data_IF_288040973008
#
_entry.id   IF_288040973008
#
_cell.length_a   1.000
_cell.length_b   1.000
_cell.length_c   1.000
_cell.angle_alpha   90.00
_cell.angle_beta   90.00
_cell.angle_gamma   90.00
#
_symmetry.space_group_name_H-M   'P 1'
#
loop_
_entity.id
_entity.type
_entity.pdbx_description
1 polymer ?
#
# COMPACT_ATOMS: atom_id res chain seq x y z
N UNK A 1 21.13 -3.92 -4.58
CA UNK A 1 20.33 -3.39 -5.09
C UNK A 1 19.25 -3.22 -4.27
N UNK A 2 18.03 -2.57 -4.31
CA UNK A 2 16.95 -2.22 -3.66
C UNK A 2 16.48 -2.27 -4.64
N UNK A 3 14.97 -2.87 -4.98
CA UNK A 3 13.45 -2.85 -5.99
C UNK A 3 12.63 -3.23 -5.04
N UNK A 4 11.04 -2.31 -5.76
CA UNK A 4 10.32 -1.98 -5.65
C UNK A 4 9.25 -2.35 -6.77
N UNK A 5 8.44 -3.69 -5.97
CA UNK A 5 7.06 -4.10 -6.06
C UNK A 5 5.82 -3.77 -5.88
N UNK A 6 5.23 -4.74 -6.43
CA UNK A 6 4.09 -4.44 -6.35
C UNK A 6 3.03 -5.47 -5.87
N UNK A 7 1.83 -5.53 -5.33
CA UNK A 7 0.77 -6.23 -4.66
C UNK A 7 0.37 -6.97 -6.29
N UNK A 8 0.09 -6.05 -7.28
CA UNK A 8 -0.46 -6.62 -8.93
C UNK A 8 -0.04 -7.82 -9.25
N UNK A 9 1.48 -8.31 -8.39
CA UNK A 9 1.84 -9.46 -9.19
C UNK A 9 0.87 -10.80 -8.82
N UNK A 10 0.20 -10.40 -7.90
CA UNK A 10 -1.22 -11.18 -7.61
C UNK A 10 -1.93 -11.46 -8.20
N UNK A 11 -3.09 -12.00 -8.42
CA UNK A 11 -4.78 -11.95 -9.16
C UNK A 11 -5.52 -11.39 -8.38
N UNK A 12 -5.36 -11.48 -7.23
CA UNK A 12 -6.26 -10.50 -6.28
C UNK A 12 -7.77 -11.43 -5.65
N UNK A 13 -7.62 -12.62 -5.54
CA UNK A 13 -8.67 -13.89 -5.62
C UNK A 13 -8.02 -14.00 -4.11
N UNK A 14 -9.33 -14.82 -3.61
CA UNK A 14 -9.02 -14.98 -2.13
C UNK A 14 -9.27 -13.76 -0.90
N UNK A 15 -9.18 -14.35 0.45
CA UNK A 15 -9.71 -13.78 1.41
C UNK A 15 -7.99 -13.44 2.50
N UNK A 16 -7.15 -14.39 2.13
CA UNK A 16 -6.47 -14.13 3.40
C UNK A 16 -5.42 -13.36 2.39
N UNK A 17 -4.07 -12.75 3.57
CA UNK A 17 -3.10 -11.52 3.17
C UNK A 17 -1.78 -12.94 2.45
N UNK A 18 -1.52 -12.27 0.84
CA UNK A 18 -0.61 -13.04 0.44
C UNK A 18 0.91 -12.88 1.03
N UNK A 19 1.24 -14.46 1.15
CA UNK A 19 2.62 -14.13 1.63
C UNK A 19 3.76 -14.49 0.15
N UNK A 20 4.96 -14.18 0.58
CA UNK A 20 6.18 -14.07 -0.63
C UNK A 20 6.31 -15.57 -1.61
N UNK A 21 5.73 -16.56 -0.56
CA UNK A 21 5.93 -17.74 -1.19
C UNK A 21 4.72 -18.42 -2.17
N UNK A 22 3.60 -17.41 -1.74
CA UNK A 22 2.52 -17.64 -2.65
C UNK A 22 2.73 -17.29 -4.35
N UNK A 23 1.87 -17.83 -5.27
CA UNK A 23 2.16 -18.41 -6.77
C UNK A 23 1.74 -16.93 -7.37
N UNK A 24 2.46 -16.34 -7.66
CA UNK A 24 2.27 -14.96 -9.00
C UNK A 24 1.07 -15.14 -9.88
N UNK A 25 0.50 -14.46 -10.23
CA UNK A 25 -0.59 -14.29 -11.21
C UNK A 25 -0.86 -13.32 -11.74
N UNK A 26 -0.39 -12.03 -12.52
CA UNK A 26 -0.61 -10.91 -12.68
C UNK A 26 -1.79 -10.91 -13.75
N UNK A 27 -2.51 -10.02 -13.64
CA UNK A 27 -4.26 -9.61 -14.03
C UNK A 27 -3.83 -8.71 -14.89
N UNK A 28 -2.70 -7.72 -15.19
CA UNK A 28 -2.09 -6.97 -15.76
C UNK A 28 -0.53 -6.67 -16.63
N UNK A 29 -0.92 -5.67 -17.49
CA UNK A 29 0.80 -5.71 -18.13
C UNK A 29 1.37 -5.33 -17.04
N UNK A 30 0.96 -4.22 -16.31
CA UNK A 30 2.08 -3.28 -15.00
C UNK A 30 2.46 -4.56 -14.05
N UNK A 31 1.19 -5.09 -13.39
CA UNK A 31 2.04 -6.31 -12.55
C UNK A 31 2.69 -7.45 -13.35
N UNK A 32 2.39 -7.96 -14.84
CA UNK A 32 3.37 -8.65 -15.31
C UNK A 32 4.73 -8.26 -15.19
N UNK A 33 4.81 -6.74 -15.85
CA UNK A 33 6.30 -6.18 -16.09
C UNK A 33 6.84 -6.18 -14.61
N UNK A 34 6.19 -5.81 -13.72
CA UNK A 34 6.52 -5.75 -12.49
C UNK A 34 7.47 -7.36 -12.11
N UNK A 35 6.45 -8.21 -11.87
CA UNK A 35 7.02 -9.30 -11.75
C UNK A 35 8.43 -9.64 -12.49
N UNK A 36 8.59 -9.42 -13.97
CA UNK A 36 9.75 -9.96 -14.66
C UNK A 36 10.70 -9.29 -14.39
N UNK A 37 10.46 -7.63 -13.99
CA UNK A 37 11.64 -7.28 -12.98
C UNK A 37 12.30 -7.95 -12.02
N UNK A 38 10.98 -8.40 -10.83
CA UNK A 38 11.37 -8.98 -9.45
C UNK A 38 12.70 -10.14 -10.16
N UNK A 39 11.93 -11.21 -11.10
CA UNK A 39 12.75 -12.54 -11.43
C UNK A 39 13.89 -11.70 -12.12
N UNK A 40 13.95 -11.31 -12.82
CA UNK A 40 15.73 -10.53 -13.52
C UNK A 40 16.65 -10.10 -12.26
N UNK A 41 16.27 -9.02 -11.45
CA UNK A 41 16.64 -8.90 -10.08
C UNK A 41 17.16 -9.81 -9.48
N UNK A 42 16.71 -10.58 -9.15
CA UNK A 42 16.79 -11.75 -8.74
C UNK A 42 17.89 -12.99 -9.43
N UNK A 43 17.41 -12.94 -10.75
CA UNK A 43 18.67 -13.95 -11.64
C UNK A 43 19.97 -13.70 -11.96
N UNK A 44 20.23 -11.59 -11.64
CA UNK A 44 21.09 -11.34 -11.59
C UNK A 44 22.19 -10.28 -10.66
N UNK A 45 21.24 -10.06 -9.64
CA UNK A 45 22.10 -9.98 -7.97
C UNK A 45 22.01 -10.24 -7.11
N UNK A 46 22.77 -10.88 -6.79
CA UNK A 46 22.68 -11.69 -5.27
C UNK A 46 22.47 -11.31 -4.30
N UNK A 47 22.96 -9.86 -4.20
CA UNK A 47 22.84 -8.76 -2.85
C UNK A 47 21.64 -8.03 -3.24
N UNK A 48 20.38 -8.59 -3.35
CA UNK A 48 19.40 -7.53 -3.56
C UNK A 48 18.33 -7.89 -2.24
N UNK A 49 17.46 -6.53 -2.31
CA UNK A 49 16.45 -6.60 -1.39
C UNK A 49 14.73 -6.31 -2.43
N UNK A 50 13.94 -7.21 -2.88
CA UNK A 50 12.93 -6.84 -3.06
C UNK A 50 11.56 -6.38 -2.46
N UNK A 51 11.03 -5.33 -2.64
CA UNK A 51 10.14 -4.85 -1.63
C UNK A 51 8.57 -5.14 -2.74
N UNK A 52 7.86 -5.57 -1.70
CA UNK A 52 6.07 -5.88 -2.91
C UNK A 52 5.61 -4.70 -1.76
N UNK A 53 4.89 -3.48 -1.97
CA UNK A 53 4.16 -2.69 -1.45
C UNK A 53 2.55 -2.82 -1.68
N UNK A 54 1.76 -2.23 -1.69
CA UNK A 54 0.51 -1.59 -2.33
C UNK A 54 -0.11 -0.01 -1.64
N UNK A 55 -0.83 0.12 -1.96
CA UNK A 55 -1.92 1.84 -2.15
C UNK A 55 -0.51 2.87 -1.81
N UNK A 56 0.90 3.03 -2.09
CA UNK A 56 1.20 4.14 -1.69
C UNK A 56 0.95 5.61 -1.47
N UNK A 57 1.27 5.98 -0.51
CA UNK A 57 1.33 7.50 -0.69
C UNK A 57 1.91 8.39 -0.03
N UNK A 58 2.25 9.75 -0.50
CA UNK A 58 2.75 10.41 -0.05
C UNK A 58 2.15 12.12 0.12
N UNK A 59 2.58 12.62 1.28
CA UNK A 59 2.59 14.14 1.68
C UNK A 59 2.33 14.65 0.40
N UNK A 60 3.15 14.50 -0.55
CA UNK A 60 4.23 15.09 -1.88
C UNK A 60 3.15 14.48 -3.31
N UNK A 61 2.78 15.44 -4.11
CA UNK A 61 2.47 14.58 -5.43
C UNK A 61 0.84 14.36 -5.42
N UNK A 62 0.40 14.28 -6.11
CA UNK A 62 -1.19 13.61 -6.18
C UNK A 62 -1.37 12.06 -5.87
N UNK A 63 -2.65 11.69 -5.19
CA UNK A 63 -3.13 10.45 -4.43
C UNK A 63 -4.49 10.49 -4.05
N UNK A 64 -4.97 9.41 -3.80
CA UNK A 64 -6.34 9.19 -2.94
C UNK A 64 -6.46 10.11 -2.24
N UNK A 65 -5.67 10.17 -1.28
CA UNK A 65 -6.58 10.92 -0.13
C UNK A 65 -6.72 12.09 -0.47
N UNK A 66 -5.63 13.04 -1.50
CA UNK A 66 -5.72 13.92 -1.52
C UNK A 66 -6.93 14.46 -2.80
N UNK A 67 -7.42 13.08 -2.80
CA UNK A 67 -8.37 12.63 -4.13
C UNK A 67 -9.78 13.14 -3.44
N UNK A 68 -9.70 12.35 -2.35
CA UNK A 68 -10.90 12.17 -1.52
C UNK A 68 -11.17 13.75 -0.81
N UNK A 69 -10.21 14.27 -0.55
CA UNK A 69 -10.28 15.68 0.71
C UNK A 69 -10.67 16.71 -0.83
N UNK A 70 -10.47 16.98 -1.74
CA UNK A 70 -11.24 17.24 -2.57
C UNK A 70 -12.51 17.30 -3.17
N UNK A 71 -12.20 16.07 -3.52
CA UNK A 71 -14.04 16.29 -4.02
C UNK A 71 -15.00 16.36 -2.58
N UNK A 72 -14.42 15.91 -1.55
CA UNK A 72 -15.59 15.58 -0.13
C UNK A 72 -15.60 17.50 -0.27
N UNK A 73 -15.16 18.66 -0.29
CA UNK A 73 -15.01 19.74 -0.09
C UNK A 73 -15.99 20.31 -1.74
N UNK A 74 -16.10 19.69 -2.49
CA UNK A 74 -16.86 19.87 -3.72
C UNK A 74 -17.63 19.37 -3.93
N UNK A 75 -18.62 18.19 -3.21
CA UNK A 75 -19.27 17.38 -3.25
C UNK A 75 -20.36 16.93 -2.41
N UNK A 76 -21.89 17.08 -2.28
CA UNK A 76 -22.68 16.59 -1.41
C UNK A 76 -22.60 15.21 -0.67
N UNK A 77 -21.93 14.39 -1.94
CA UNK A 77 -21.97 12.85 -1.59
C UNK A 77 -20.90 12.12 -2.06
N UNK A 78 -20.31 11.35 -1.73
CA UNK A 78 -19.10 10.46 -2.67
C UNK A 78 -19.82 9.09 -2.40
N UNK A 79 -19.38 8.35 -3.81
CA UNK A 79 -19.18 6.55 -3.77
C UNK A 79 -18.43 5.81 -3.59
N UNK A 80 -17.74 5.24 -2.88
CA UNK A 80 -16.16 4.65 -2.66
C UNK A 80 -16.28 3.19 -3.16
N UNK A 81 -15.51 2.56 -3.46
CA UNK A 81 -15.01 1.27 -3.64
C UNK A 81 -14.99 0.38 -1.98
N UNK A 82 -15.72 -0.46 -1.54
CA UNK A 82 -15.50 -1.28 -0.41
C UNK A 82 -15.38 -2.28 -0.57
N UNK A 83 -15.38 -3.38 -1.95
CA UNK A 83 -14.94 -4.78 -1.87
C UNK A 83 -13.33 -4.71 -2.65
N UNK A 84 -12.73 -3.45 -2.51
CA UNK A 84 -10.91 -4.27 -3.07
C UNK A 84 -10.49 -3.90 -1.41
N UNK A 85 -9.53 -4.58 -0.58
CA UNK A 85 -9.16 -4.64 0.39
C UNK A 85 -7.66 -4.27 0.11
N UNK A 86 -6.63 -3.97 1.21
CA UNK A 86 -5.70 -3.27 1.34
C UNK A 86 -4.94 -2.65 2.10
N UNK A 87 -4.01 -2.05 2.29
CA UNK A 87 -2.97 -1.29 3.53
C UNK A 87 -2.32 -0.15 2.74
N UNK A 88 -3.38 1.35 3.07
CA UNK A 88 -2.36 2.39 2.33
C UNK A 88 -0.88 2.66 3.21
N UNK A 89 0.02 2.49 2.21
CA UNK A 89 1.34 2.42 2.60
C UNK A 89 2.38 3.77 2.30
N UNK A 90 2.53 4.67 3.45
CA UNK A 90 3.37 5.93 2.93
C UNK A 90 4.62 5.95 2.82
N UNK A 91 4.82 6.52 1.68
CA UNK A 91 5.99 6.20 0.87
C UNK A 91 7.42 6.61 1.96
N UNK A 92 6.89 7.49 2.86
CA UNK A 92 8.08 7.54 4.14
C UNK A 92 8.29 6.70 4.90
N UNK A 93 7.63 5.75 5.09
CA UNK A 93 7.64 4.81 5.88
C UNK A 93 8.60 3.42 5.07
N UNK A 94 8.05 3.02 3.65
CA UNK A 94 9.22 2.55 3.19
C UNK A 94 10.07 3.02 2.81
N UNK A 95 10.31 4.38 2.54
CA UNK A 95 11.89 4.77 3.43
C UNK A 95 12.73 5.03 4.34
N UNK A 96 12.48 4.85 5.44
CA UNK A 96 12.48 4.28 6.69
C UNK A 96 13.23 2.75 6.99
N UNK A 97 11.48 2.29 6.55
CA UNK A 97 12.41 0.83 6.41
C UNK A 97 13.03 -0.05 5.62
N UNK A 98 13.54 0.49 4.12
CA UNK A 98 14.32 0.55 3.53
C UNK A 98 15.97 0.90 4.03
N UNK A 99 15.95 2.44 4.63
CA UNK A 99 17.15 2.77 5.57
C UNK A 99 17.63 1.33 6.27
N UNK A 100 16.60 1.09 7.44
CA UNK A 100 16.76 0.03 8.57
C UNK A 100 17.28 -1.03 7.84
N UNK A 101 16.43 -1.47 6.93
CA UNK A 101 16.82 -2.82 6.41
C UNK A 101 18.59 -3.11 5.68
N UNK A 102 18.54 -1.64 4.75
CA UNK A 102 20.30 -1.87 4.25
C UNK A 102 21.18 -2.02 5.18
N UNK A 103 20.75 -0.84 6.64
CA UNK A 103 21.85 -0.77 7.62
C UNK A 103 21.81 -2.42 8.32
N UNK A 104 21.06 -3.41 8.42
CA UNK A 104 20.62 -3.99 8.90
C UNK A 104 22.20 -5.21 7.72
N UNK A 105 21.83 -5.25 6.67
CA UNK A 105 22.58 -5.77 5.87
C UNK A 105 24.05 -5.68 6.04
N UNK A 106 23.91 -4.26 6.21
CA UNK A 106 25.56 -3.90 6.00
C UNK A 106 26.45 -4.55 7.52
N UNK A 107 25.45 -4.59 8.60
CA UNK A 107 26.35 -5.08 10.42
C UNK A 107 26.33 -6.12 10.11
N UNK A 108 25.67 -7.12 8.73
CA UNK A 108 25.68 -8.27 9.34
C UNK A 108 26.98 -9.41 8.65
N UNK A 109 27.93 -10.28 8.99
CA UNK A 109 29.22 -10.53 8.02
C UNK A 109 28.75 -11.54 6.94
N UNK A 110 27.49 -12.26 6.87
CA UNK A 110 27.31 -12.76 5.78
C UNK A 110 25.68 -12.05 5.28
N UNK A 111 26.33 -10.71 4.77
CA UNK A 111 24.79 -10.18 3.84
C UNK A 111 24.03 -10.84 2.95
N UNK A 112 24.25 -12.05 2.55
CA UNK A 112 23.61 -13.05 1.64
C UNK A 112 22.20 -13.29 2.42
N UNK A 113 22.53 -14.03 3.37
CA UNK A 113 21.59 -14.34 4.80
C UNK A 113 20.14 -13.81 4.67
N UNK A 114 20.19 -12.33 4.13
CA UNK A 114 18.91 -11.05 4.35
C UNK A 114 18.68 -10.84 2.74
N UNK A 115 19.40 -11.30 1.37
CA UNK A 115 19.07 -10.76 0.55
C UNK A 115 17.71 -11.43 0.04
N UNK A 116 16.42 -11.10 -0.74
CA UNK A 116 15.58 -11.59 -1.14
C UNK A 116 14.23 -10.74 -1.61
N UNK A 117 13.32 -11.64 -1.56
CA UNK A 117 11.84 -10.82 -1.48
C UNK A 117 11.16 -10.64 0.11
N UNK A 118 10.27 -9.52 0.24
CA UNK A 118 10.10 -9.30 1.24
C UNK A 118 8.29 -8.33 0.74
N UNK A 119 7.44 -8.62 1.51
CA UNK A 119 6.53 -7.53 1.43
C UNK A 119 6.28 -6.52 2.84
N UNK A 120 6.56 -5.46 1.74
CA UNK A 120 6.72 -3.52 2.64
C UNK A 120 5.26 -3.20 2.69
N UNK A 121 4.53 -3.06 3.70
CA UNK A 121 3.30 -2.61 3.50
C UNK A 121 3.06 -2.24 5.25
N UNK A 122 2.14 -0.92 5.49
CA UNK A 122 1.38 -1.19 7.12
C UNK A 122 0.38 -1.58 7.50
N UNK A 123 0.87 -2.15 8.54
CA UNK A 123 -0.03 -3.11 9.50
C UNK A 123 -1.34 -2.81 9.10
N UNK A 124 -2.58 -3.75 9.29
CA UNK A 124 -4.15 -3.82 8.97
C UNK A 124 -4.27 -3.52 7.71
N UNK A 125 -5.35 -3.45 7.35
CA UNK A 125 -6.16 -3.49 6.01
C UNK A 125 -7.51 -3.00 6.14
N UNK A 126 -7.63 -2.55 5.13
CA UNK A 126 -8.91 -1.35 5.28
C UNK A 126 -9.31 -1.57 3.66
N UNK A 127 -11.02 -1.07 3.00
CA UNK A 127 -11.43 -0.93 2.16
C UNK A 127 -11.16 0.64 1.40
N UNK A 128 -11.08 0.85 0.00
CA UNK A 128 -11.21 2.52 -0.41
C UNK A 128 -12.33 2.86 0.17
N UNK A 129 -13.02 2.89 0.46
CA UNK A 129 -14.29 3.23 1.24
C UNK A 129 -13.89 3.17 2.65
N UNK A 130 -13.22 2.54 3.42
CA UNK A 130 -12.80 2.57 4.68
C UNK A 130 -11.24 4.20 5.19
N UNK A 131 -10.80 4.02 4.19
CA UNK A 131 -9.68 4.88 3.74
C UNK A 131 -10.52 6.15 3.48
N UNK A 132 -11.16 6.08 2.72
CA UNK A 132 -11.70 7.48 1.91
C UNK A 132 -12.55 8.30 3.66
N UNK A 133 -13.65 7.26 4.47
CA UNK A 133 -14.02 7.89 5.48
C UNK A 133 -12.80 8.31 6.88
N UNK A 134 -11.29 7.57 7.18
CA UNK A 134 -10.87 8.29 7.59
C UNK A 134 -10.23 9.07 7.36
N UNK A 135 -9.95 9.60 5.92
CA UNK A 135 -9.50 11.03 5.58
C UNK A 135 -10.14 12.09 5.88
N UNK A 136 -11.72 11.44 5.57
CA UNK A 136 -12.79 12.84 5.68
C UNK A 136 -13.07 13.33 6.67
N UNK A 137 -13.55 12.09 7.78
CA UNK A 137 -13.72 12.86 9.14
C UNK A 137 -11.97 13.15 9.81
N UNK A 138 -10.97 12.59 9.87
CA UNK A 138 -9.79 13.69 10.05
C UNK A 138 -9.87 15.09 10.00
N UNK A 139 -9.97 15.51 8.72
CA UNK A 139 -10.33 16.78 7.51
C UNK A 139 -11.32 17.76 8.63
N UNK A 140 -12.38 16.80 8.79
CA UNK A 140 -13.74 17.29 9.61
C UNK A 140 -12.88 18.01 10.78
N UNK A 141 -12.00 16.95 11.59
CA UNK A 141 -11.64 17.10 12.72
C UNK A 141 -11.20 17.79 13.12
N UNK A 142 -10.26 18.26 12.24
CA UNK A 142 -9.24 19.16 11.94
C UNK A 142 -9.84 21.14 11.44
N UNK A 143 -11.57 20.71 11.48
CA UNK A 143 -11.70 22.24 11.30
C UNK A 143 -12.06 22.30 9.33
N UNK A 144 -11.34 21.34 8.38
CA UNK A 144 -11.86 21.75 7.12
C UNK A 144 -13.27 21.81 7.01
N UNK A 145 -13.87 22.31 6.06
CA UNK A 145 -14.61 22.72 5.59
C UNK A 145 -15.23 21.59 4.42
N UNK A 146 -16.03 20.64 4.86
CA UNK A 146 -16.28 19.34 4.22
C UNK A 146 -17.42 19.23 3.62
N UNK A 147 -17.89 19.61 3.11
CA UNK A 147 -19.19 19.46 2.68
C UNK A 147 -20.22 18.05 2.25
N UNK A 148 -19.24 16.96 2.13
CA UNK A 148 -20.08 15.82 2.40
C UNK A 148 -20.19 15.48 4.00
N UNK A 149 -21.31 15.08 4.02
CA UNK A 149 -21.66 14.52 5.58
C UNK A 149 -20.76 12.99 5.62
N UNK A 150 -20.82 12.67 6.59
CA UNK A 150 -20.66 11.25 6.81
C UNK A 150 -21.33 9.87 5.80
N UNK A 151 -22.57 10.51 6.64
CA UNK A 151 -23.54 9.24 6.07
C UNK A 151 -23.81 9.43 4.49
N UNK A 152 -23.30 10.37 4.05
CA UNK A 152 -23.18 10.27 2.36
C UNK A 152 -21.92 10.01 1.98
N UNK A 153 -20.99 9.28 2.17
CA UNK A 153 -20.02 8.11 2.05
C UNK A 153 -20.56 7.11 2.03
N UNK A 154 -21.30 7.07 0.11
CA UNK A 154 -21.47 5.24 0.25
C UNK A 154 -20.24 4.32 -0.79
N UNK A 155 -20.91 3.23 -0.12
CA UNK A 155 -20.41 2.46 -0.40
C UNK A 155 -20.43 1.62 -2.16
N UNK A 156 -20.18 1.25 -2.88
CA UNK A 156 -20.33 0.70 -3.87
C UNK A 156 -19.26 -0.60 -4.47
N UNK A 157 -19.62 -1.71 -4.94
CA UNK A 157 -18.70 -2.80 -5.73
C UNK A 157 -17.95 -2.00 -6.92
N UNK A 158 -17.03 -3.03 -6.99
CA UNK A 158 -16.12 -2.41 -7.97
C UNK A 158 -16.48 -2.46 -9.34
N UNK A 159 -17.41 -3.77 -9.34
CA UNK A 159 -18.26 -3.44 -11.02
C UNK A 159 -19.36 -2.49 -11.26
N UNK A 160 -19.96 -1.14 -10.22
CA UNK A 160 -20.25 -0.05 -9.95
C UNK A 160 -19.53 1.05 -10.73
N UNK A 161 -18.40 0.81 -10.49
CA UNK A 161 -16.91 2.00 -11.03
C UNK A 161 -15.86 1.09 -12.12
N UNK A 162 -16.23 1.08 -12.86
CA UNK A 162 -15.75 0.81 -14.29
C UNK A 162 -14.13 1.26 -14.22
N UNK A 163 -12.99 0.39 -14.70
CA UNK A 163 -11.47 1.57 -14.58
C UNK A 163 -11.12 0.25 -15.81
N UNK A 164 -10.44 1.21 -16.62
CA UNK A 164 -9.44 0.62 -17.89
C UNK A 164 -9.15 -0.36 -17.48
N UNK A 165 -8.48 -0.86 -16.55
CA UNK A 165 -7.61 -1.77 -15.52
C UNK A 165 -7.82 -2.81 -14.94
N UNK A 166 -7.68 -4.08 -14.35
CA UNK A 166 -8.19 -4.49 -13.47
C UNK A 166 -8.13 -4.50 -12.41
N UNK A 167 -8.26 -3.96 -11.03
CA UNK A 167 -7.59 -4.43 -9.74
C UNK A 167 -7.88 -5.39 -9.05
N UNK A 168 -6.77 -5.69 -8.05
CA UNK A 168 -7.10 -7.14 -7.15
C UNK A 168 -8.05 -6.60 -6.13
N UNK A 169 -8.59 -7.73 -6.32
CA UNK A 169 -10.17 -7.45 -4.49
C UNK A 169 -9.44 -7.26 -3.66
N UNK A 170 -8.46 -8.16 -3.22
CA UNK A 170 -6.99 -8.69 -2.33
C UNK A 170 -5.71 -8.28 -2.40
N UNK A 171 -5.67 -7.12 -2.36
CA UNK A 171 -4.19 -6.69 -2.11
C UNK A 171 -3.27 -6.04 -0.89
N UNK A 172 -4.19 -7.61 -0.15
CA UNK A 172 -3.42 -7.47 1.54
C UNK A 172 -1.89 -8.33 1.59
N UNK A 173 -1.04 -7.98 2.15
CA UNK A 173 0.18 -8.70 1.89
C UNK A 173 0.70 -8.81 3.47
N UNK A 174 1.06 -9.94 4.00
CA UNK A 174 1.58 -10.54 4.70
C UNK A 174 3.04 -9.93 5.13
N UNK A 175 3.34 -9.32 6.26
CA UNK A 175 5.03 -8.79 6.41
C UNK A 175 5.67 -9.27 7.57
N UNK A 176 5.06 -10.63 7.98
CA UNK A 176 5.85 -11.29 8.87
C UNK A 176 6.97 -11.43 8.34
N UNK A 177 7.65 -12.16 7.40
CA UNK A 177 8.79 -12.51 7.13
C UNK A 177 10.04 -11.49 6.93
N UNK A 178 9.36 -9.71 6.33
CA UNK A 178 10.26 -9.05 6.94
C UNK A 178 10.96 -8.42 8.41
N UNK A 179 9.52 -8.31 9.06
CA UNK A 179 9.49 -8.50 10.34
C UNK A 179 10.27 -8.79 11.45
N UNK A 180 10.63 -10.21 10.99
CA UNK A 180 11.00 -11.36 11.60
C UNK A 180 12.26 -10.98 11.24
N UNK A 181 13.24 -10.94 9.56
CA UNK A 181 13.93 -11.13 9.34
C UNK A 181 15.06 -9.82 9.90
N UNK A 182 14.45 -8.47 10.14
CA UNK A 182 14.83 -7.46 10.24
C UNK A 182 14.77 -7.14 11.53
N UNK A 183 13.98 -7.47 12.37
CA UNK A 183 13.59 -7.75 13.36
C UNK A 183 12.87 -5.98 13.96
N UNK A 184 12.09 -5.72 12.71
CA UNK A 184 11.11 -4.72 12.59
C UNK A 184 9.86 -4.70 13.31
N UNK A 185 8.85 -3.58 13.73
CA UNK A 185 7.91 -3.66 13.96
C UNK A 185 6.93 -2.22 12.72
N UNK A 186 5.94 -2.84 11.93
CA UNK A 186 5.31 -1.80 11.36
C UNK A 186 4.43 -1.22 11.80
N UNK A 187 4.14 0.05 11.66
CA UNK A 187 2.73 0.69 12.52
C UNK A 187 1.42 0.46 11.66
N UNK A 188 0.47 1.04 12.36
CA UNK A 188 -0.81 0.81 11.54
C UNK A 188 -0.98 1.82 10.67
N UNK A 189 -1.93 1.29 9.08
CA UNK A 189 -1.73 1.95 8.31
C UNK A 189 -2.49 3.69 8.49
N UNK A 190 -3.66 3.68 9.29
CA UNK A 190 -3.95 4.61 10.34
C UNK A 190 -2.78 5.72 10.76
N UNK A 191 -2.04 5.21 11.18
CA UNK A 191 -1.22 6.42 11.82
C UNK A 191 -0.31 7.25 10.67
N UNK A 192 0.01 6.21 9.55
CA UNK A 192 0.84 7.04 9.04
C UNK A 192 -0.07 8.24 7.81
N UNK A 193 -1.13 7.15 7.82
CA UNK A 193 -2.38 8.40 6.96
C UNK A 193 -2.62 9.72 7.60
N UNK A 194 -2.91 9.87 8.89
CA UNK A 194 -3.06 10.53 9.99
C UNK A 194 -1.94 11.67 10.13
N UNK A 195 -0.79 11.31 10.15
CA UNK A 195 0.26 11.53 9.91
C UNK A 195 0.49 12.47 8.65
N UNK A 196 0.49 11.79 7.24
CA UNK A 196 0.60 12.77 6.31
C UNK A 196 -1.06 13.55 6.41
N UNK A 197 -1.59 13.19 6.61
CA UNK A 197 -3.08 14.10 6.81
C UNK A 197 -2.70 16.09 7.39
N UNK A 198 -2.52 15.49 8.81
CA UNK A 198 -1.55 16.58 9.80
C UNK A 198 -0.46 17.45 9.24
N UNK A 199 0.21 17.02 7.88
CA UNK A 199 1.51 17.77 7.44
C UNK A 199 0.53 18.72 5.97
N UNK A 200 -0.50 18.24 5.48
CA UNK A 200 -1.29 18.65 4.61
C UNK A 200 -2.74 19.84 4.83
N UNK A 201 -2.54 19.45 5.90
CA UNK A 201 -4.13 20.18 6.49
C UNK A 201 -3.66 21.65 7.14
#
# INVERSE_FOLDING_TARGET
>A
LVHYSTDYVFDGSGSQAWTESDTPAPLSVYGQTKLEGEQAVAANCAKHLIFRTSWVYAARGGNFAKTMLRLAKERDSLSVIDDQIGAPTGADLLADITALALQRVQMQPLQHELAGLYHLVASGATSWHGYATLVIEHARNAGVDVKTPQNAIHKIATQAYPTPARRPFNSKLDSSKLQTAFNLHLPPWQQGVTRMLTEIL
#
